data_IF_483455671153
#
_entry.id   IF_483455671153
#
_cell.length_a   1.000
_cell.length_b   1.000
_cell.length_c   1.000
_cell.angle_alpha   90.00
_cell.angle_beta   90.00
_cell.angle_gamma   90.00
#
_symmetry.space_group_name_H-M   'P 1'
#
loop_
_entity.id
_entity.type
_entity.pdbx_description
1 polymer ?
#
# COMPACT_ATOMS: atom_id res chain seq x y z
N UNK A 1 -51.74 58.67 27.94
CA UNK A 1 -53.11 57.81 28.63
C UNK A 1 -52.55 56.95 27.44
N UNK A 2 -52.17 55.08 28.35
CA UNK A 2 -53.15 54.71 29.00
C UNK A 2 -53.91 53.69 28.59
N UNK A 3 -53.53 52.53 28.36
CA UNK A 3 -53.68 50.94 28.82
C UNK A 3 -53.08 49.90 28.40
N UNK A 4 -52.22 49.57 29.59
CA UNK A 4 -53.19 47.92 30.04
C UNK A 4 -53.22 47.05 29.43
N UNK A 5 -52.88 45.66 29.55
CA UNK A 5 -52.03 45.06 30.59
C UNK A 5 -52.19 43.49 29.86
N UNK A 6 -50.63 43.23 29.60
CA UNK A 6 -50.65 41.71 29.12
C UNK A 6 -50.32 40.84 30.39
N UNK A 7 -51.20 39.77 30.88
CA UNK A 7 -50.87 39.28 31.87
C UNK A 7 -51.89 37.83 31.87
N UNK A 8 -50.83 36.54 31.37
CA UNK A 8 -51.61 35.45 31.20
C UNK A 8 -50.17 34.67 30.68
N UNK A 9 -49.78 33.88 32.01
CA UNK A 9 -48.91 32.68 32.32
C UNK A 9 -49.72 31.50 32.03
N UNK A 10 -49.30 31.07 30.97
CA UNK A 10 -49.48 29.13 30.83
C UNK A 10 -48.20 28.85 30.34
N UNK A 11 -47.68 28.13 31.52
CA UNK A 11 -46.45 26.68 31.46
C UNK A 11 -47.13 26.04 30.40
N UNK A 12 -45.73 25.60 29.43
CA UNK A 12 -46.26 24.51 28.45
C UNK A 12 -44.53 23.92 27.46
N UNK A 13 -44.38 22.89 28.82
CA UNK A 13 -43.51 22.22 28.27
C UNK A 13 -42.30 22.31 27.41
N UNK A 14 -41.58 22.55 27.97
CA UNK A 14 -39.73 21.98 26.81
C UNK A 14 -40.00 20.29 26.72
N UNK A 15 -39.86 20.15 25.35
CA UNK A 15 -39.79 18.50 25.29
C UNK A 15 -38.48 18.72 24.58
N UNK A 16 -37.23 18.36 24.70
CA UNK A 16 -36.21 18.37 23.62
C UNK A 16 -35.68 17.28 23.39
N UNK A 17 -36.83 16.61 22.47
CA UNK A 17 -36.02 15.23 21.97
C UNK A 17 -34.62 15.05 21.68
N UNK A 18 -33.70 15.14 23.03
CA UNK A 18 -32.36 14.49 22.02
C UNK A 18 -32.48 13.13 21.41
N UNK A 19 -32.40 12.97 20.01
CA UNK A 19 -32.40 11.64 18.97
C UNK A 19 -31.02 11.84 19.48
N UNK A 20 -30.43 10.52 20.20
CA UNK A 20 -29.32 10.04 20.30
C UNK A 20 -28.91 9.48 18.71
N UNK A 21 -28.08 10.39 18.16
CA UNK A 21 -27.22 9.83 16.64
C UNK A 21 -26.61 8.41 17.35
N UNK A 22 -27.03 7.44 17.73
CA UNK A 22 -25.58 6.11 17.69
C UNK A 22 -25.21 6.25 16.31
N UNK A 23 -23.37 7.16 17.02
CA UNK A 23 -22.52 6.73 15.74
C UNK A 23 -21.81 5.16 15.62
N UNK A 24 -22.78 4.61 14.68
CA UNK A 24 -21.99 3.50 14.30
C UNK A 24 -21.01 3.45 13.44
N UNK A 25 -20.19 3.53 14.40
CA UNK A 25 -17.98 3.83 14.08
C UNK A 25 -18.40 2.43 13.63
N UNK A 26 -18.92 1.87 12.66
CA UNK A 26 -18.41 0.81 12.01
C UNK A 26 -16.80 0.71 11.54
N UNK A 27 -16.27 0.59 12.82
CA UNK A 27 -14.53 0.45 12.54
C UNK A 27 -14.55 -0.75 11.40
N UNK A 28 -14.52 -0.46 10.20
CA UNK A 28 -14.75 -1.63 8.60
C UNK A 28 -13.54 -2.65 9.01
N UNK A 29 -13.91 -4.04 9.19
CA UNK A 29 -13.00 -4.73 9.42
C UNK A 29 -11.84 -4.98 8.22
N UNK A 30 -10.28 -4.47 8.38
CA UNK A 30 -9.78 -4.48 7.19
C UNK A 30 -10.08 -5.87 6.28
N UNK A 31 -10.32 -5.08 4.79
CA UNK A 31 -10.71 -6.45 3.63
C UNK A 31 -9.55 -6.99 3.97
N UNK A 32 -9.10 -8.30 4.26
CA UNK A 32 -8.31 -9.39 4.58
C UNK A 32 -7.91 -9.56 2.18
N UNK A 33 -6.46 -8.93 2.32
CA UNK A 33 -5.93 -9.21 1.04
C UNK A 33 -5.92 -10.56 0.62
N UNK A 34 -6.92 -11.14 -0.52
CA UNK A 34 -6.58 -12.65 -0.52
C UNK A 34 -4.70 -13.11 -1.13
N UNK A 35 -3.80 -11.99 -1.32
CA UNK A 35 -2.64 -12.35 -1.74
C UNK A 35 -1.71 -12.54 -0.10
N UNK A 36 -2.24 -12.08 1.06
CA UNK A 36 -1.66 -12.42 2.19
C UNK A 36 -2.03 -13.39 3.35
N UNK A 37 -0.76 -14.18 3.71
CA UNK A 37 -1.58 -14.72 4.22
C UNK A 37 -1.79 -13.94 5.73
N UNK A 38 -2.19 -15.21 6.89
CA UNK A 38 -3.07 -14.23 8.03
C UNK A 38 -1.94 -13.97 8.54
N UNK A 39 -0.72 -14.52 8.99
CA UNK A 39 0.24 -14.25 9.65
C UNK A 39 1.37 -13.38 9.09
N UNK A 40 1.24 -12.78 7.95
CA UNK A 40 1.95 -11.56 6.83
C UNK A 40 0.48 -10.59 6.66
N UNK A 41 -0.22 -10.24 7.20
CA UNK A 41 -1.67 -10.18 7.30
C UNK A 41 -1.10 -9.02 8.83
N UNK A 42 -1.04 -9.98 10.08
CA UNK A 42 -0.90 -9.39 11.17
C UNK A 42 0.38 -8.53 11.44
N UNK A 43 1.58 -9.24 10.34
CA UNK A 43 2.84 -8.44 10.60
C UNK A 43 2.47 -6.89 10.08
N UNK A 44 1.89 -6.78 9.59
CA UNK A 44 1.42 -5.13 8.90
C UNK A 44 0.68 -4.40 9.62
N UNK A 45 -0.51 -5.16 10.35
CA UNK A 45 -1.17 -4.70 11.38
C UNK A 45 -0.32 -3.82 12.54
N UNK A 46 0.81 -4.97 12.64
CA UNK A 46 1.44 -4.76 14.03
C UNK A 46 2.53 -3.79 13.83
N UNK A 47 3.08 -3.17 12.36
CA UNK A 47 3.91 -2.46 12.33
C UNK A 47 3.63 -1.16 12.62
N UNK A 48 4.51 -0.50 13.43
CA UNK A 48 4.18 0.90 13.83
C UNK A 48 4.21 1.91 13.27
N UNK A 49 5.08 2.07 12.23
CA UNK A 49 5.66 2.99 11.11
C UNK A 49 5.33 2.36 9.71
N UNK A 50 4.89 3.48 8.78
CA UNK A 50 4.45 3.34 7.40
C UNK A 50 5.72 2.95 6.50
N UNK A 51 7.25 3.38 6.72
CA UNK A 51 8.43 2.57 6.32
C UNK A 51 7.80 1.26 6.83
N UNK A 52 7.94 0.72 7.99
CA UNK A 52 7.54 -0.54 7.87
C UNK A 52 6.63 -1.24 7.21
N UNK A 53 5.66 -0.98 7.02
CA UNK A 53 4.78 -1.35 6.28
C UNK A 53 5.08 -1.60 5.14
N UNK A 54 5.36 -0.63 4.10
CA UNK A 54 6.67 -0.91 2.86
C UNK A 54 7.19 -1.37 2.98
N UNK A 55 8.17 -1.80 3.69
CA UNK A 55 9.44 -2.47 3.66
C UNK A 55 8.60 -4.01 4.21
N UNK A 56 7.65 -4.72 4.55
CA UNK A 56 7.17 -5.72 4.41
C UNK A 56 6.54 -5.80 3.43
N UNK A 57 5.87 -5.47 2.71
CA UNK A 57 5.05 -5.75 1.63
C UNK A 57 6.34 -5.83 0.32
N UNK A 58 7.29 -5.34 0.54
CA UNK A 58 8.75 -5.33 -0.31
C UNK A 58 9.56 -6.93 -0.28
N UNK A 59 9.22 -7.04 1.40
CA UNK A 59 9.98 -8.23 1.44
C UNK A 59 9.24 -9.72 0.86
N UNK A 60 7.54 -9.48 0.93
CA UNK A 60 6.96 -10.21 0.98
C UNK A 60 6.80 -10.24 -0.90
N UNK A 61 7.09 -8.99 -1.17
CA UNK A 61 6.99 -9.65 -2.94
C UNK A 61 8.52 -10.32 -3.14
N UNK A 62 9.16 -10.09 -2.82
CA UNK A 62 10.72 -10.85 -2.80
C UNK A 62 10.55 -12.20 -2.58
N UNK A 63 10.00 -12.48 -1.54
CA UNK A 63 9.40 -13.87 -1.27
C UNK A 63 8.37 -14.56 -2.44
N UNK A 64 7.60 -14.23 -3.15
CA UNK A 64 6.68 -14.35 -4.37
C UNK A 64 7.69 -14.48 -5.17
N UNK A 65 8.27 -13.50 -5.55
CA UNK A 65 9.22 -13.62 -6.84
C UNK A 65 10.18 -14.86 -6.75
N UNK A 66 10.78 -15.32 -5.23
CA UNK A 66 11.57 -16.43 -5.42
C UNK A 66 10.76 -17.48 -5.76
N UNK A 67 9.68 -17.53 -4.51
CA UNK A 67 8.61 -19.03 -4.78
C UNK A 67 8.19 -19.11 -6.27
N UNK A 68 7.87 -18.40 -7.38
CA UNK A 68 7.93 -18.07 -8.42
C UNK A 68 8.97 -18.84 -9.30
N UNK A 69 10.22 -18.47 -9.45
CA UNK A 69 11.52 -18.99 -9.64
C UNK A 69 11.90 -20.22 -9.35
N UNK A 70 11.34 -20.76 -7.91
CA UNK A 70 11.31 -22.01 -7.31
C UNK A 70 10.48 -22.96 -8.11
N UNK A 71 9.54 -22.81 -8.41
CA UNK A 71 7.94 -23.12 -9.49
C UNK A 71 8.63 -23.86 -10.72
N UNK A 72 9.04 -22.65 -10.95
CA UNK A 72 9.62 -22.70 -12.80
C UNK A 72 11.08 -23.66 -12.91
N UNK A 73 11.65 -24.10 -11.87
CA UNK A 73 13.07 -24.99 -11.68
C UNK A 73 12.43 -26.10 -10.91
N UNK A 74 11.18 -26.28 -10.39
CA UNK A 74 10.98 -27.35 -9.76
C UNK A 74 9.50 -27.53 -9.89
N UNK A 75 8.73 -27.60 -11.15
CA UNK A 75 7.15 -27.65 -11.54
C UNK A 75 6.86 -28.72 -10.29
N UNK A 76 5.26 -28.40 -9.80
CA UNK A 76 4.43 -28.92 -9.12
C UNK A 76 3.81 -29.99 -10.11
N UNK A 77 3.79 -30.92 -9.70
CA UNK A 77 2.75 -32.34 -10.57
C UNK A 77 1.65 -32.00 -10.99
N UNK A 78 1.00 -31.00 -10.11
CA UNK A 78 -0.36 -30.68 -10.22
C UNK A 78 -0.43 -28.98 -10.15
N UNK A 79 -1.26 -28.56 -10.81
CA UNK A 79 -1.28 -27.10 -10.74
C UNK A 79 -0.30 -25.72 -11.35
N UNK A 80 0.88 -26.42 -11.48
CA UNK A 80 1.93 -25.52 -11.99
C UNK A 80 1.37 -24.29 -12.55
N UNK A 81 0.34 -23.91 -13.85
CA UNK A 81 0.30 -22.87 -14.53
C UNK A 81 -0.53 -21.86 -13.25
N UNK A 82 -1.66 -22.57 -12.37
CA UNK A 82 -1.99 -21.71 -11.58
C UNK A 82 -1.27 -21.03 -10.49
N UNK A 83 -0.38 -22.24 -9.84
CA UNK A 83 0.65 -21.62 -9.19
C UNK A 83 1.68 -20.47 -9.37
N UNK A 84 2.39 -20.67 -10.76
CA UNK A 84 2.72 -19.44 -11.00
C UNK A 84 1.82 -18.05 -11.04
N UNK A 85 0.77 -17.99 -11.91
CA UNK A 85 -0.52 -16.96 -12.00
C UNK A 85 -0.40 -16.44 -10.65
N UNK A 86 -0.65 -17.45 -9.73
CA UNK A 86 -1.26 -16.22 -8.07
C UNK A 86 -0.08 -16.08 -7.59
N UNK A 87 1.55 -16.95 -7.86
CA UNK A 87 2.40 -16.51 -6.92
C UNK A 87 2.70 -15.00 -7.86
N UNK A 88 2.88 -14.61 -9.06
CA UNK A 88 2.98 -13.48 -9.79
C UNK A 88 1.67 -12.24 -9.60
N UNK A 89 0.60 -12.81 -9.30
CA UNK A 89 -0.66 -11.75 -9.08
C UNK A 89 -0.47 -11.09 -7.42
N UNK A 90 0.53 -12.27 -6.58
CA UNK A 90 0.37 -12.12 -5.40
C UNK A 90 1.69 -10.71 -5.19
N UNK A 91 2.99 -10.94 -6.07
CA UNK A 91 3.69 -10.22 -5.99
C UNK A 91 3.34 -8.85 -6.44
N UNK A 92 2.24 -8.50 -7.46
CA UNK A 92 1.70 -7.25 -7.96
C UNK A 92 1.01 -7.01 -6.81
N UNK A 93 0.16 -7.48 -6.48
CA UNK A 93 -0.72 -6.61 -5.10
C UNK A 93 0.18 -6.22 -3.92
N UNK A 94 1.71 -6.80 -3.85
CA UNK A 94 2.42 -6.60 -2.65
C UNK A 94 3.09 -5.45 -3.09
N UNK A 95 3.26 -4.91 -4.29
CA UNK A 95 4.82 -3.86 -5.22
C UNK A 95 3.60 -2.91 -4.89
N UNK A 96 2.20 -2.58 -5.40
CA UNK A 96 1.13 -1.77 -5.52
C UNK A 96 0.75 -1.37 -4.49
N UNK A 97 0.48 -2.12 -3.17
CA UNK A 97 0.06 -1.58 -1.56
C UNK A 97 1.47 -0.91 -1.31
N UNK A 98 2.54 -1.21 -1.61
CA UNK A 98 3.78 -0.69 -1.43
C UNK A 98 4.19 0.90 -1.77
N UNK A 99 3.73 0.97 -2.93
CA UNK A 99 3.46 1.65 -3.70
C UNK A 99 2.40 2.91 -3.20
N UNK A 100 1.01 2.45 -3.04
CA UNK A 100 0.00 2.90 -2.12
C UNK A 100 0.79 3.87 -1.09
N UNK A 101 1.30 3.12 -0.06
CA UNK A 101 1.66 3.72 1.16
C UNK A 101 2.65 4.76 1.20
N UNK A 102 3.14 4.66 0.42
CA UNK A 102 4.26 5.71 0.14
C UNK A 102 3.42 7.09 -0.59
N UNK A 103 2.33 6.92 -1.23
CA UNK A 103 1.20 8.12 -1.76
C UNK A 103 0.50 8.40 -0.48
N UNK A 104 0.13 7.65 -0.08
CA UNK A 104 -0.34 8.20 1.51
C UNK A 104 0.69 8.28 2.07
N UNK A 105 1.58 8.19 2.57
CA UNK A 105 2.13 8.94 3.48
C UNK A 105 2.78 10.41 3.15
N UNK A 106 2.51 10.43 1.75
CA UNK A 106 3.31 11.51 0.93
C UNK A 106 2.23 12.60 1.64
N UNK A 107 0.83 12.46 1.33
CA UNK A 107 -0.55 13.17 1.40
C UNK A 107 -0.47 13.10 2.84
N UNK A 108 -0.34 12.52 3.71
CA UNK A 108 -0.12 12.57 5.18
C UNK A 108 0.84 13.26 5.61
N UNK A 109 2.23 13.96 4.70
CA UNK A 109 3.22 14.54 5.47
C UNK A 109 3.74 13.54 6.54
N UNK A 110 3.63 12.16 6.41
CA UNK A 110 4.60 11.42 6.82
C UNK A 110 6.48 11.11 6.79
N UNK A 111 6.95 10.80 8.16
CA UNK A 111 8.20 10.58 7.63
C UNK A 111 8.16 9.17 6.83
N UNK A 112 8.49 9.17 5.67
CA UNK A 112 8.67 8.10 4.86
C UNK A 112 9.86 8.08 3.87
N UNK A 113 10.52 8.65 4.26
CA UNK A 113 12.10 8.52 3.14
C UNK A 113 12.49 7.23 2.91
N UNK A 114 12.87 6.56 4.18
CA UNK A 114 13.41 5.24 3.98
C UNK A 114 12.88 3.94 3.43
N UNK A 115 11.31 4.33 3.93
CA UNK A 115 10.22 3.42 2.43
C UNK A 115 10.28 3.80 1.01
N UNK A 116 10.64 5.09 0.49
CA UNK A 116 10.38 5.66 -0.73
C UNK A 116 12.34 4.91 -1.28
N UNK A 117 13.30 4.82 -0.61
CA UNK A 117 14.46 4.33 -0.84
C UNK A 117 14.94 3.34 -1.02
N UNK A 118 13.89 2.29 -0.26
CA UNK A 118 14.17 1.44 -0.27
C UNK A 118 13.31 0.51 -1.20
N UNK A 119 11.88 1.40 -1.25
CA UNK A 119 10.96 1.05 -3.08
C UNK A 119 11.67 0.99 -4.42
N UNK A 120 12.57 2.43 -4.27
CA UNK A 120 13.47 2.52 -5.57
C UNK A 120 14.37 1.44 -5.73
N UNK A 121 14.78 0.82 -4.46
CA UNK A 121 15.97 -0.29 -4.56
C UNK A 121 15.37 -1.44 -5.32
N UNK A 122 14.34 -1.70 -4.36
CA UNK A 122 14.01 -3.15 -4.16
C UNK A 122 13.25 -3.18 -5.96
N UNK A 123 12.54 -2.29 -6.28
CA UNK A 123 11.75 -2.40 -7.76
C UNK A 123 13.00 -2.55 -8.97
N UNK A 124 13.88 -1.66 -8.79
CA UNK A 124 14.73 -2.26 -9.58
C UNK A 124 15.53 -3.44 -10.04
N UNK A 125 15.79 -3.78 -8.62
CA UNK A 125 16.30 -5.59 -8.38
C UNK A 125 15.07 -6.12 -8.93
N UNK A 126 13.78 -5.93 -8.58
CA UNK A 126 12.69 -7.03 -9.42
C UNK A 126 12.60 -6.64 -10.91
N UNK A 127 12.52 -6.07 -11.52
CA UNK A 127 12.74 -5.58 -12.84
C UNK A 127 13.92 -6.46 -13.43
N UNK A 128 14.78 -6.71 -12.75
CA UNK A 128 16.15 -7.00 -13.82
C UNK A 128 15.51 -8.39 -13.22
N UNK A 129 15.23 -9.25 -12.27
CA UNK A 129 14.37 -10.49 -12.67
C UNK A 129 13.36 -10.73 -13.90
N UNK A 130 12.41 -10.23 -13.81
CA UNK A 130 11.00 -10.20 -14.58
C UNK A 130 11.60 -9.92 -15.78
N UNK A 131 12.39 -8.81 -16.31
CA UNK A 131 12.70 -8.68 -17.71
C UNK A 131 13.67 -10.01 -17.90
N UNK A 132 14.38 -10.40 -17.54
CA UNK A 132 15.16 -11.41 -17.28
C UNK A 132 13.99 -12.72 -17.84
N UNK A 133 12.86 -13.06 -16.62
CA UNK A 133 12.15 -14.18 -17.15
C UNK A 133 11.07 -14.04 -18.27
N UNK A 134 10.69 -12.29 -18.54
CA UNK A 134 10.21 -11.52 -20.19
C UNK A 134 11.00 -12.42 -21.12
N UNK A 135 12.23 -12.08 -21.32
CA UNK A 135 13.17 -12.72 -22.58
C UNK A 135 13.48 -13.85 -22.51
N UNK A 136 13.77 -14.93 -21.19
CA UNK A 136 14.55 -16.08 -21.48
C UNK A 136 13.49 -17.32 -20.27
N UNK A 137 12.40 -16.69 -20.01
CA UNK A 137 11.57 -17.44 -19.09
C UNK A 137 11.20 -18.97 -19.30
N UNK A 138 11.24 -19.71 -19.27
CA UNK A 138 10.46 -21.21 -19.31
C UNK A 138 9.15 -21.37 -19.51
N UNK A 139 8.91 -21.66 -20.20
CA UNK A 139 7.32 -21.91 -20.02
C UNK A 139 6.31 -20.89 -20.24
N UNK A 140 6.92 -19.49 -20.67
CA UNK A 140 6.60 -17.96 -20.81
C UNK A 140 5.18 -17.87 -20.63
N UNK A 141 4.47 -18.97 -21.46
CA UNK A 141 3.24 -18.46 -22.01
C UNK A 141 2.05 -18.71 -21.17
N UNK A 142 2.38 -19.75 -20.30
CA UNK A 142 1.56 -19.69 -19.25
C UNK A 142 1.43 -18.59 -17.91
N UNK A 143 2.04 -17.62 -18.26
CA UNK A 143 2.29 -17.08 -17.11
C UNK A 143 2.64 -15.51 -18.02
N UNK A 144 2.66 -15.08 -18.88
CA UNK A 144 2.74 -13.87 -19.57
C UNK A 144 2.14 -12.93 -19.46
N UNK A 145 0.32 -12.81 -19.47
CA UNK A 145 -0.22 -11.99 -19.22
C UNK A 145 0.52 -10.70 -17.98
N UNK A 146 -0.07 -11.83 -16.82
CA UNK A 146 0.75 -11.32 -15.03
C UNK A 146 2.51 -11.10 -15.34
N UNK A 147 2.84 -11.29 -15.72
CA UNK A 147 4.43 -11.24 -16.53
C UNK A 147 4.38 -9.58 -16.63
N UNK A 148 3.82 -9.26 -17.55
CA UNK A 148 3.98 -8.26 -18.60
C UNK A 148 3.30 -7.09 -17.84
N UNK A 149 2.20 -6.94 -16.43
CA UNK A 149 1.22 -6.28 -15.88
C UNK A 149 2.21 -6.00 -14.50
N UNK A 150 3.05 -7.33 -13.93
CA UNK A 150 4.37 -7.26 -13.04
C UNK A 150 5.15 -6.23 -13.30
N UNK A 151 5.59 -6.27 -14.66
CA UNK A 151 6.70 -5.40 -14.79
C UNK A 151 5.92 -3.79 -15.33
N UNK A 152 4.85 -3.55 -16.14
CA UNK A 152 4.39 -2.35 -16.16
C UNK A 152 4.23 -1.75 -14.22
N UNK A 153 3.51 -2.72 -13.32
CA UNK A 153 3.14 -1.98 -12.25
C UNK A 153 4.76 -1.59 -11.79
N UNK A 154 5.44 -2.75 -12.01
CA UNK A 154 7.70 -2.18 -10.78
C UNK A 154 7.43 -1.09 -11.56
N UNK A 155 7.60 -0.95 -13.01
CA UNK A 155 8.26 -0.06 -13.90
C UNK A 155 7.72 1.61 -13.49
N UNK A 156 6.55 1.46 -12.52
CA UNK A 156 6.19 2.71 -12.45
C UNK A 156 6.10 2.81 -11.05
N UNK A 157 5.79 1.77 -10.32
CA UNK A 157 6.20 2.12 -8.77
C UNK A 157 7.72 2.43 -8.73
N UNK A 158 8.71 2.45 -9.17
CA UNK A 158 10.15 2.95 -9.45
C UNK A 158 10.11 4.39 -10.07
N UNK A 159 9.26 4.41 -10.64
CA UNK A 159 9.36 5.55 -11.18
C UNK A 159 8.59 7.14 -10.50
N UNK A 160 7.72 6.65 -9.67
CA UNK A 160 6.98 7.06 -8.32
C UNK A 160 8.20 7.71 -7.55
N UNK A 161 8.67 6.20 -6.90
CA UNK A 161 9.49 6.58 -6.23
C UNK A 161 10.66 7.07 -6.30
N UNK A 162 11.53 7.06 -7.39
CA UNK A 162 12.45 8.07 -7.90
C UNK A 162 12.24 9.19 -7.87
N UNK A 163 10.93 9.96 -8.54
CA UNK A 163 9.98 11.31 -8.27
C UNK A 163 10.21 12.01 -6.87
N UNK A 164 9.64 10.85 -6.30
CA UNK A 164 9.01 11.08 -4.51
C UNK A 164 10.51 11.45 -3.72
N UNK A 165 11.60 10.34 -4.26
CA UNK A 165 12.67 10.71 -3.44
C UNK A 165 13.55 11.94 -4.16
N UNK A 166 12.76 12.85 -4.68
CA UNK A 166 13.70 13.96 -5.07
C UNK A 166 12.77 15.31 -4.69
N UNK A 167 11.82 14.96 -4.57
CA UNK A 167 10.54 15.91 -3.08
C UNK A 167 10.97 15.86 -1.99
N UNK A 168 11.44 14.66 -1.22
CA UNK A 168 11.69 14.60 0.18
C UNK A 168 12.93 14.70 0.37
N UNK A 169 13.56 15.05 -0.64
CA UNK A 169 15.21 15.03 -0.68
C UNK A 169 15.41 16.32 0.61
N UNK A 170 16.58 15.94 1.36
CA UNK A 170 17.05 17.45 2.46
C UNK A 170 17.46 18.55 2.08
N UNK A 171 17.23 19.93 2.60
CA UNK A 171 17.33 20.86 1.62
C UNK A 171 19.08 21.19 1.70
N UNK A 172 19.84 21.63 0.12
CA UNK A 172 21.05 21.26 0.27
C UNK A 172 21.65 22.52 1.02
N UNK A 173 22.87 21.30 1.73
CA UNK A 173 23.63 22.16 3.05
C UNK A 173 24.59 23.52 2.52
N UNK A 174 23.72 24.32 2.93
CA UNK A 174 24.80 25.66 2.09
C UNK A 174 25.96 25.43 3.01
N UNK A 175 27.19 25.33 2.22
CA UNK A 175 28.44 25.29 2.56
C UNK A 175 28.46 26.59 3.06
N UNK A 176 29.04 27.07 4.21
CA UNK A 176 30.00 28.12 4.49
C UNK A 176 30.87 28.52 4.03
N UNK A 177 30.84 29.20 2.83
CA UNK A 177 31.89 29.49 2.40
C UNK A 177 32.48 30.77 3.28
N UNK A 178 33.63 30.17 4.52
CA UNK A 178 34.12 30.80 5.45
C UNK A 178 35.28 31.76 4.95
N UNK A 179 35.53 33.32 5.41
CA UNK A 179 36.11 34.52 4.55
C UNK A 179 37.72 34.04 5.47
#
# INVERSE_FOLDING_TARGET
MGRIGRRGEIIGLLAMVLVGVAANTAAGVPQKKDYLSAVEADKIRDAETTDERVKLFLTFADDRLKKFQYELEHPSMNHHPETLNALMNAYIGCVDDAADLIQLGREKQDNIRKGIELMASRTKQFLVVLEKLAAEGPERELYKENLDDAIEGTRDALQEAEKAKKEVAPPPVRRRNGR
#
